data_IF_712032184693
#
_entry.id   IF_712032184693
#
_cell.length_a   1.000
_cell.length_b   1.000
_cell.length_c   1.000
_cell.angle_alpha   90.00
_cell.angle_beta   90.00
_cell.angle_gamma   90.00
#
_symmetry.space_group_name_H-M   'P 1'
#
loop_
_entity.id
_entity.type
_entity.pdbx_description
1 polymer ?
#
# COMPACT_ATOMS: atom_id res chain seq x y z
N UNK A 1 -11.01 -24.11 -7.16
CA UNK A 1 -12.18 -22.84 -7.23
C UNK A 1 -11.86 -21.66 -7.06
N UNK A 2 -11.54 -20.83 -7.73
CA UNK A 2 -11.10 -19.66 -7.91
C UNK A 2 -12.43 -18.45 -7.45
N UNK A 3 -12.62 -18.23 -5.71
CA UNK A 3 -14.13 -17.59 -5.68
C UNK A 3 -13.33 -15.69 -6.67
N UNK A 4 -14.82 -15.83 -6.82
CA UNK A 4 -14.43 -14.29 -7.81
C UNK A 4 -15.04 -13.55 -6.10
N UNK A 5 -14.02 -13.07 -5.69
CA UNK A 5 -14.65 -12.24 -4.94
C UNK A 5 -14.66 -10.99 -5.34
N UNK A 6 -15.92 -10.43 -5.43
CA UNK A 6 -16.22 -9.10 -4.87
C UNK A 6 -15.18 -7.85 -3.78
N UNK A 7 -13.99 -8.01 -3.93
CA UNK A 7 -13.17 -7.59 -2.79
C UNK A 7 -13.74 -6.53 -2.34
N UNK A 8 -14.43 -6.10 -1.51
CA UNK A 8 -14.03 -5.03 -0.84
C UNK A 8 -12.88 -5.20 0.14
N UNK A 9 -11.78 -5.03 -0.15
CA UNK A 9 -10.67 -5.05 0.02
C UNK A 9 -9.67 -3.26 0.14
N UNK A 10 -9.39 -3.03 0.91
CA UNK A 10 -8.88 -1.60 1.59
C UNK A 10 -7.69 -1.21 0.92
N UNK A 11 -7.04 -2.31 -0.53
CA UNK A 11 -6.55 -1.90 -1.49
C UNK A 11 -7.33 -1.87 -2.71
N UNK A 12 -8.52 -2.26 -2.95
CA UNK A 12 -9.43 -1.63 -4.45
C UNK A 12 -10.42 -0.10 -3.51
N UNK A 13 -10.31 -0.24 -2.40
CA UNK A 13 -10.67 1.28 -1.84
C UNK A 13 -9.78 2.23 -2.03
N UNK A 14 -8.48 1.81 -1.98
CA UNK A 14 -7.75 2.77 -2.51
C UNK A 14 -8.35 3.58 -3.97
N UNK A 15 -7.93 2.34 -4.78
CA UNK A 15 -8.41 2.76 -5.79
C UNK A 15 -9.82 3.01 -6.17
N UNK A 16 -10.96 2.91 -5.70
CA UNK A 16 -12.08 3.38 -6.16
C UNK A 16 -12.44 4.27 -4.58
N UNK A 17 -12.09 5.72 -5.53
CA UNK A 17 -12.52 6.53 -4.99
C UNK A 17 -14.05 6.41 -4.64
N UNK A 18 -14.69 6.72 -3.40
CA UNK A 18 -15.33 6.79 -2.95
C UNK A 18 -17.02 6.91 -3.94
N UNK A 19 -17.37 5.92 -4.39
CA UNK A 19 -18.97 6.06 -4.57
C UNK A 19 -19.42 5.75 -3.33
N UNK A 20 -19.95 7.17 -3.41
CA UNK A 20 -21.00 7.59 -2.58
C UNK A 20 -22.30 7.11 -3.31
N UNK A 21 -22.46 6.04 -3.81
CA UNK A 21 -23.93 5.34 -4.36
C UNK A 21 -24.12 4.20 -4.90
N UNK A 22 -24.95 3.76 -4.59
CA UNK A 22 -25.39 2.16 -4.93
C UNK A 22 -24.92 1.53 -6.23
N UNK A 23 -23.81 1.68 -6.78
CA UNK A 23 -23.49 0.88 -7.99
C UNK A 23 -22.59 -0.25 -7.77
N UNK A 24 -22.76 -0.89 -8.58
CA UNK A 24 -21.99 -2.41 -8.88
C UNK A 24 -20.51 -2.33 -8.64
N UNK A 25 -19.98 -2.57 -7.52
CA UNK A 25 -18.10 -2.60 -7.56
C UNK A 25 -17.77 -2.56 -8.71
N UNK A 26 -16.37 -2.29 -9.09
CA UNK A 26 -15.76 -2.48 -10.07
C UNK A 26 -15.25 -3.88 -10.02
N UNK A 27 -14.75 -4.92 -10.74
CA UNK A 27 -14.33 -6.07 -10.39
C UNK A 27 -12.74 -6.13 -10.61
N UNK A 28 -12.20 -7.20 -9.30
CA UNK A 28 -10.84 -6.55 -9.24
C UNK A 28 -10.63 -8.12 -8.91
N UNK A 29 -9.66 -8.87 -9.98
CA UNK A 29 -8.70 -9.90 -9.06
C UNK A 29 -7.69 -9.93 -8.21
N UNK A 30 -7.59 -10.70 -7.28
CA UNK A 30 -6.52 -10.84 -6.35
C UNK A 30 -5.78 -11.98 -6.57
N UNK A 31 -4.48 -12.00 -7.03
CA UNK A 31 -3.98 -13.11 -7.29
C UNK A 31 -2.32 -12.97 -6.87
N UNK A 32 -1.43 -14.13 -6.16
CA UNK A 32 -0.43 -14.10 -5.92
C UNK A 32 0.44 -12.38 -5.02
N UNK A 33 -0.69 -11.72 -4.35
CA UNK A 33 -0.68 -11.09 -3.74
C UNK A 33 -0.49 -9.45 -4.48
N UNK A 34 -0.91 -9.64 -5.67
CA UNK A 34 -1.34 -8.32 -6.57
C UNK A 34 -2.79 -8.40 -7.09
N UNK A 35 -2.76 -7.13 -7.71
CA UNK A 35 -4.15 -6.21 -8.29
C UNK A 35 -4.38 -6.58 -9.68
N UNK A 36 -5.24 -7.35 -10.02
CA UNK A 36 -5.43 -7.87 -11.56
C UNK A 36 -7.12 -7.07 -12.27
N UNK A 37 -7.02 -6.19 -12.91
CA UNK A 37 -8.16 -5.65 -13.54
C UNK A 37 -8.37 -5.76 -14.81
N UNK A 38 -9.65 -5.63 -15.83
CA UNK A 38 -9.37 -6.03 -17.03
C UNK A 38 -9.45 -4.49 -17.67
N UNK A 39 -9.16 -4.37 -18.91
CA UNK A 39 -9.44 -3.02 -19.58
C UNK A 39 -10.53 -2.41 -18.99
N UNK A 40 -11.73 -2.83 -19.42
CA UNK A 40 -13.07 -2.68 -18.87
C UNK A 40 -12.96 -1.77 -17.46
N UNK A 41 -12.58 -2.73 -16.81
CA UNK A 41 -12.19 -2.42 -14.61
C UNK A 41 -11.43 -0.96 -15.17
N UNK A 42 -10.52 -0.70 -15.73
CA UNK A 42 -9.68 0.21 -16.14
C UNK A 42 -10.73 1.48 -16.08
N UNK A 43 -11.33 0.98 -17.43
CA UNK A 43 -12.02 2.42 -17.68
C UNK A 43 -13.19 2.84 -16.78
N UNK A 44 -13.46 2.04 -16.32
CA UNK A 44 -14.44 2.06 -14.92
C UNK A 44 -13.95 2.72 -13.69
N UNK A 45 -12.77 2.49 -13.42
CA UNK A 45 -12.32 2.94 -12.62
C UNK A 45 -11.70 4.44 -12.81
N UNK A 46 -11.29 4.82 -13.29
CA UNK A 46 -10.99 6.48 -14.28
C UNK A 46 -12.15 7.17 -14.65
N UNK A 47 -13.09 6.48 -15.25
CA UNK A 47 -14.22 7.18 -15.70
C UNK A 47 -13.92 7.19 -17.35
N UNK A 48 -13.35 6.67 -18.12
CA UNK A 48 -12.89 6.64 -19.25
C UNK A 48 -13.18 5.22 -20.39
N UNK A 49 -13.59 5.50 -21.48
CA UNK A 49 -13.88 4.72 -22.66
C UNK A 49 -12.96 3.63 -22.47
N UNK A 50 -12.72 2.35 -22.64
CA UNK A 50 -11.99 1.39 -22.71
C UNK A 50 -11.22 1.41 -24.28
N UNK A 51 -11.39 2.45 -25.39
CA UNK A 51 -10.72 2.35 -26.41
C UNK A 51 -9.61 3.52 -25.87
N UNK A 52 -9.62 4.16 -24.70
CA UNK A 52 -8.68 5.59 -24.63
C UNK A 52 -7.73 4.31 -23.21
N UNK A 53 -8.55 3.56 -22.79
CA UNK A 53 -7.54 2.83 -21.64
C UNK A 53 -6.52 1.76 -22.39
N UNK A 54 -6.97 1.63 -24.12
CA UNK A 54 -6.00 0.38 -25.04
C UNK A 54 -5.16 1.22 -25.82
N UNK A 55 -5.34 2.86 -25.81
CA UNK A 55 -4.61 3.32 -26.60
C UNK A 55 -3.19 3.63 -25.01
N UNK A 56 -3.42 4.05 -24.00
CA UNK A 56 -2.72 4.30 -23.18
C UNK A 56 -2.00 2.93 -22.96
N UNK A 57 -2.35 1.81 -22.64
CA UNK A 57 -1.88 0.58 -22.37
C UNK A 57 -0.48 0.46 -23.61
N UNK A 58 -1.01 0.09 -24.73
CA UNK A 58 -0.11 0.23 -26.00
C UNK A 58 1.34 1.26 -25.88
N UNK A 59 0.58 2.86 -25.64
CA UNK A 59 1.77 3.69 -25.25
C UNK A 59 2.72 3.18 -24.39
N UNK A 60 2.21 3.04 -23.61
CA UNK A 60 2.85 2.86 -22.12
C UNK A 60 4.29 1.40 -22.61
N UNK A 61 3.91 0.33 -23.17
CA UNK A 61 4.43 -0.74 -23.91
C UNK A 61 5.69 0.16 -25.09
N UNK A 62 4.68 0.91 -25.85
CA UNK A 62 5.72 0.93 -26.92
C UNK A 62 6.93 2.12 -26.54
N UNK A 63 6.80 2.90 -25.22
CA UNK A 63 7.47 3.88 -24.44
C UNK A 63 8.74 2.67 -23.72
N UNK A 64 8.17 1.45 -23.67
CA UNK A 64 9.09 0.56 -22.74
C UNK A 64 9.35 1.08 -20.83
N UNK A 65 7.56 2.17 -21.02
CA UNK A 65 7.75 2.33 -19.08
C UNK A 65 7.75 0.73 -18.33
N UNK A 66 6.75 0.21 -18.70
CA UNK A 66 6.59 -1.36 -18.80
C UNK A 66 6.71 -2.68 -19.83
N UNK A 67 7.29 -3.80 -19.18
CA UNK A 67 6.51 -4.83 -19.71
C UNK A 67 5.87 -5.69 -19.91
N UNK A 68 5.37 -5.92 -20.63
CA UNK A 68 3.82 -6.87 -21.16
C UNK A 68 3.80 -8.48 -20.34
N UNK A 69 5.14 -8.75 -20.99
CA UNK A 69 5.26 -10.37 -19.96
C UNK A 69 4.75 -10.24 -18.59
N UNK A 70 5.44 -9.22 -17.88
CA UNK A 70 5.11 -8.80 -16.31
C UNK A 70 4.14 -8.19 -15.98
N UNK A 71 3.37 -7.71 -16.71
CA UNK A 71 2.01 -6.37 -16.04
C UNK A 71 1.21 -6.77 -16.82
N UNK A 72 0.74 -7.80 -17.76
CA UNK A 72 -0.39 -8.86 -18.32
C UNK A 72 -0.54 -9.93 -18.13
N UNK A 73 -1.71 -10.70 -18.26
CA UNK A 73 -1.84 -12.37 -17.55
C UNK A 73 -3.34 -12.38 -18.27
N UNK A 74 -3.78 -13.95 -19.15
CA UNK A 74 -4.74 -14.38 -19.18
C UNK A 74 -5.65 -15.11 -18.11
N UNK A 75 -6.53 -14.51 -17.66
CA UNK A 75 -7.38 -15.52 -16.62
C UNK A 75 -8.47 -15.99 -16.96
N UNK A 76 -8.82 -17.69 -16.78
CA UNK A 76 -10.26 -17.95 -17.24
C UNK A 76 -10.98 -17.45 -16.17
N UNK A 77 -12.32 -16.98 -17.03
CA UNK A 77 -13.40 -16.50 -16.47
C UNK A 77 -14.73 -17.22 -16.90
N UNK A 78 -15.91 -17.88 -16.15
CA UNK A 78 -16.53 -18.34 -16.09
C UNK A 78 -17.91 -17.12 -16.38
N UNK A 79 -18.40 -17.36 -17.37
CA UNK A 79 -19.42 -16.93 -17.94
C UNK A 79 -20.45 -17.51 -17.68
N UNK A 80 -21.98 -16.91 -17.29
CA UNK A 80 -22.97 -17.44 -17.55
C UNK A 80 -24.19 -16.60 -18.67
N UNK A 81 -24.07 -17.31 -19.75
CA UNK A 81 -24.88 -16.82 -21.13
C UNK A 81 -26.16 -17.53 -20.85
N UNK A 82 -27.18 -17.09 -20.44
CA UNK A 82 -28.86 -17.90 -20.03
C UNK A 82 -28.28 -19.01 -19.46
N UNK A 83 -28.55 -19.90 -19.62
CA UNK A 83 -28.79 -21.22 -19.14
C UNK A 83 -27.12 -22.36 -19.14
N UNK A 84 -25.88 -21.50 -19.61
CA UNK A 84 -24.81 -22.34 -20.04
C UNK A 84 -23.95 -21.26 -19.64
N UNK A 85 -22.81 -22.05 -19.26
CA UNK A 85 -21.66 -21.60 -18.55
C UNK A 85 -20.38 -21.58 -19.40
N UNK A 86 -19.95 -20.71 -19.81
CA UNK A 86 -18.59 -20.44 -20.88
C UNK A 86 -17.86 -19.68 -20.05
N UNK A 87 -16.43 -20.67 -20.61
CA UNK A 87 -15.10 -20.47 -20.02
C UNK A 87 -14.59 -19.75 -21.06
N UNK A 88 -14.54 -18.13 -20.97
CA UNK A 88 -13.75 -17.41 -21.61
C UNK A 88 -11.95 -16.91 -21.64
N UNK A 89 -10.67 -16.64 -21.57
CA UNK A 89 -9.98 -15.93 -21.00
C UNK A 89 -9.72 -14.63 -21.30
N UNK A 90 -9.74 -13.90 -20.23
CA UNK A 90 -9.43 -12.52 -20.53
C UNK A 90 -8.11 -12.39 -19.83
N UNK A 91 -7.81 -11.23 -20.75
CA UNK A 91 -6.54 -9.99 -20.31
C UNK A 91 -6.82 -9.19 -19.68
N UNK A 92 -5.83 -9.57 -18.52
CA UNK A 92 -6.06 -8.89 -17.58
C UNK A 92 -4.38 -8.13 -16.93
N UNK A 93 -5.21 -7.05 -16.67
CA UNK A 93 -3.69 -6.33 -16.04
C UNK A 93 -3.27 -5.74 -14.56
N UNK A 94 -1.79 -6.08 -14.23
CA UNK A 94 -1.68 -6.21 -12.63
C UNK A 94 -1.32 -4.83 -12.41
N UNK A 95 -1.55 -3.98 -10.99
CA UNK A 95 -1.15 -2.72 -10.23
C UNK A 95 -0.22 -1.85 -10.78
N UNK A 96 0.82 -1.90 -11.40
CA UNK A 96 1.78 -1.25 -12.28
C UNK A 96 1.01 -0.74 -13.28
N UNK A 97 0.26 -1.21 -14.46
CA UNK A 97 -0.37 -1.15 -15.12
C UNK A 97 -1.35 0.02 -15.04
N UNK A 98 -2.60 -0.21 -13.71
CA UNK A 98 -3.26 0.63 -13.73
C UNK A 98 -3.10 1.89 -13.46
N UNK A 99 -1.59 1.99 -12.28
CA UNK A 99 -1.03 3.33 -12.03
C UNK A 99 -0.64 3.98 -12.90
N UNK A 100 0.06 3.78 -14.07
CA UNK A 100 0.58 3.97 -15.13
C UNK A 100 -0.43 4.45 -16.33
N UNK A 101 -1.54 3.77 -16.08
CA UNK A 101 -2.91 4.14 -16.70
C UNK A 101 -3.27 5.40 -15.98
N UNK A 102 -3.40 5.60 -14.64
CA UNK A 102 -3.94 6.67 -14.23
C UNK A 102 -2.90 8.03 -13.89
N UNK A 103 -1.42 7.90 -14.35
CA UNK A 103 -1.17 8.92 -14.39
C UNK A 103 -1.09 9.46 -16.05
N UNK A 104 -1.27 8.91 -16.74
CA UNK A 104 -1.34 9.30 -18.28
C UNK A 104 -2.81 9.66 -18.43
N UNK A 105 -3.96 9.19 -18.18
CA UNK A 105 -5.41 9.79 -18.13
C UNK A 105 -5.57 11.05 -17.61
N UNK A 106 -6.71 12.13 -18.58
CA UNK A 106 -7.14 12.95 -18.03
C UNK A 106 -8.60 12.77 -17.54
N UNK A 107 -9.16 12.62 -16.51
CA UNK A 107 -9.92 12.78 -15.99
C UNK A 107 -10.16 13.08 -14.82
N UNK A 108 -11.24 13.44 -14.26
CA UNK A 108 -11.67 13.91 -12.30
C UNK A 108 -11.14 12.60 -11.60
N UNK A 109 -11.69 11.49 -12.12
CA UNK A 109 -10.71 10.46 -11.28
C UNK A 109 -9.62 10.12 -11.53
N UNK A 110 -8.73 10.21 -12.53
CA UNK A 110 -7.62 10.40 -12.36
C UNK A 110 -6.92 11.17 -11.76
N UNK A 111 -7.61 12.54 -11.37
CA UNK A 111 -6.58 13.64 -11.03
C UNK A 111 -6.88 13.40 -9.41
N UNK A 112 -8.28 12.69 -8.84
CA UNK A 112 -8.24 12.47 -7.49
C UNK A 112 -7.24 11.21 -7.38
N UNK A 113 -7.05 10.42 -7.73
CA UNK A 113 -6.20 9.35 -7.89
C UNK A 113 -4.72 9.35 -7.69
N UNK A 114 -3.93 10.91 -8.33
CA UNK A 114 -2.79 10.96 -8.55
C UNK A 114 -2.67 12.36 -7.72
N UNK A 115 -3.79 12.75 -7.39
CA UNK A 115 -3.46 13.72 -5.82
C UNK A 115 -3.46 12.91 -4.62
N UNK A 116 -4.02 11.47 -4.49
CA UNK A 116 -3.91 10.43 -3.34
C UNK A 116 -2.60 9.89 -3.41
N UNK A 117 -2.27 9.81 -4.29
CA UNK A 117 -1.02 9.12 -4.82
C UNK A 117 -0.08 9.65 -4.20
N UNK A 118 0.31 11.19 -4.75
CA UNK A 118 0.99 12.05 -4.25
C UNK A 118 1.56 12.50 -2.92
N UNK A 119 0.02 12.22 -2.09
CA UNK A 119 -0.22 12.40 -0.37
C UNK A 119 0.71 11.43 0.00
N UNK A 120 0.72 10.09 -0.38
CA UNK A 120 1.17 9.21 0.46
C UNK A 120 2.78 9.17 -0.13
N UNK A 121 3.00 9.45 -1.24
CA UNK A 121 4.50 9.73 -1.96
C UNK A 121 5.18 10.44 -0.84
N UNK A 122 5.07 11.62 -1.03
CA UNK A 122 5.12 12.97 0.07
C UNK A 122 5.33 12.22 1.25
N UNK A 123 4.13 12.02 1.80
CA UNK A 123 4.60 11.25 3.00
C UNK A 123 5.27 10.27 3.71
N UNK A 124 5.99 9.50 2.36
CA UNK A 124 6.89 8.72 2.73
C UNK A 124 8.04 8.99 2.49
N UNK A 125 8.38 9.83 1.67
CA UNK A 125 9.51 10.76 1.18
C UNK A 125 9.58 11.62 2.47
N UNK A 126 8.98 12.04 3.21
CA UNK A 126 9.43 13.09 4.27
C UNK A 126 9.35 13.03 5.65
N UNK A 127 8.98 11.22 6.49
CA UNK A 127 8.92 10.45 6.94
C UNK A 127 9.68 9.40 7.28
N UNK A 128 9.77 8.60 6.22
CA UNK A 128 10.38 7.38 5.85
C UNK A 128 9.43 6.32 5.85
N UNK A 129 8.33 6.53 5.63
CA UNK A 129 7.21 5.27 6.06
C UNK A 129 5.54 6.37 5.83
N UNK A 130 4.65 5.30 5.73
CA UNK A 130 3.35 5.62 5.07
C UNK A 130 2.62 4.46 5.19
N UNK A 131 1.46 4.91 6.67
CA UNK A 131 0.95 3.98 7.07
C UNK A 131 -0.83 3.99 6.90
N UNK A 132 -1.33 2.79 6.61
CA UNK A 132 -2.74 3.01 6.66
C UNK A 132 -3.33 2.72 7.55
N UNK A 133 -3.67 3.47 9.22
CA UNK A 133 -3.86 3.33 10.33
C UNK A 133 -5.46 2.60 10.17
N UNK A 134 -6.86 2.62 9.30
CA UNK A 134 -7.74 2.23 8.99
C UNK A 134 -7.54 0.76 9.00
N UNK A 135 -6.48 0.19 8.34
CA UNK A 135 -6.14 -1.11 8.19
C UNK A 135 -5.70 -1.89 9.18
N UNK A 136 -4.92 -1.33 9.83
CA UNK A 136 -5.05 -1.63 11.56
C UNK A 136 -5.61 -2.03 12.53
N UNK A 137 -6.44 -0.58 12.63
CA UNK A 137 -7.67 -0.65 13.44
C UNK A 137 -8.86 -1.91 13.14
N UNK A 138 -9.30 -2.20 11.89
CA UNK A 138 -10.14 -2.76 11.87
C UNK A 138 -9.94 -3.93 11.24
N UNK A 139 -8.53 -4.36 11.70
CA UNK A 139 -8.20 -6.05 11.75
C UNK A 139 -8.49 -6.84 10.19
N UNK A 140 -8.57 -6.47 9.35
CA UNK A 140 -9.01 -7.31 8.20
C UNK A 140 -8.37 -8.90 8.19
N UNK A 141 -9.06 -9.97 8.09
CA UNK A 141 -9.21 -11.50 7.67
C UNK A 141 -8.45 -11.68 6.93
N UNK A 142 -8.36 -11.07 5.76
CA UNK A 142 -7.43 -11.15 4.27
C UNK A 142 -6.05 -11.41 4.64
N UNK A 143 -5.30 -10.58 5.50
CA UNK A 143 -4.10 -9.97 5.42
C UNK A 143 -3.25 -10.23 6.35
N UNK A 144 -3.40 -11.44 6.88
CA UNK A 144 -2.29 -12.30 8.03
C UNK A 144 -0.97 -11.61 7.75
N UNK A 145 -0.65 -11.94 6.31
CA UNK A 145 0.77 -11.89 5.73
C UNK A 145 1.73 -10.63 5.77
N UNK A 146 0.78 -9.82 5.46
CA UNK A 146 0.88 -7.53 5.57
C UNK A 146 0.61 -7.59 7.27
N UNK A 147 0.08 -8.12 7.80
CA UNK A 147 -0.01 -7.72 9.23
C UNK A 147 1.31 -7.75 10.19
N UNK A 148 1.57 -9.11 9.94
CA UNK A 148 2.95 -10.03 10.39
C UNK A 148 4.19 -9.17 9.93
N UNK A 149 4.34 -8.74 8.67
CA UNK A 149 5.25 -8.07 8.13
C UNK A 149 5.45 -6.49 8.79
N UNK A 150 4.15 -6.01 9.13
CA UNK A 150 4.61 -5.01 9.71
C UNK A 150 4.56 -4.66 11.31
N UNK A 151 3.99 -6.22 11.84
CA UNK A 151 4.27 -6.25 13.43
C UNK A 151 6.41 -6.33 13.34
N UNK A 152 6.76 -6.64 12.52
CA UNK A 152 8.32 -7.27 12.09
C UNK A 152 8.60 -6.08 12.18
N UNK A 153 8.45 -5.07 11.26
CA UNK A 153 9.09 -3.58 11.08
C UNK A 153 8.74 -3.08 12.32
N UNK A 154 7.61 -2.92 12.39
CA UNK A 154 7.42 -2.70 14.71
C UNK A 154 8.48 -2.92 15.30
N UNK A 155 8.61 -4.38 15.47
CA UNK A 155 9.85 -4.87 16.04
C UNK A 155 11.15 -3.94 16.01
N UNK A 156 11.37 -4.27 15.32
CA UNK A 156 12.82 -3.89 14.13
C UNK A 156 12.97 -2.03 14.44
N UNK A 157 12.03 -1.44 14.68
CA UNK A 157 12.10 -0.13 14.89
C UNK A 157 12.32 0.50 16.35
N UNK A 158 11.21 -0.86 17.32
CA UNK A 158 11.64 -1.02 18.83
C UNK A 158 12.83 -1.03 19.35
N UNK A 159 13.50 -2.23 18.68
CA UNK A 159 14.88 -2.57 18.47
C UNK A 159 16.52 -1.52 18.39
N UNK A 160 15.94 -0.87 17.61
CA UNK A 160 16.63 0.41 17.22
C UNK A 160 16.60 1.16 18.11
N UNK A 161 15.46 1.84 18.52
CA UNK A 161 15.61 2.59 20.00
C UNK A 161 15.77 1.88 21.24
N UNK A 162 16.39 0.72 21.69
CA UNK A 162 16.46 0.12 22.91
C UNK A 162 18.39 0.42 22.12
N UNK A 163 18.44 -0.08 20.91
CA UNK A 163 20.03 0.12 20.75
C UNK A 163 21.01 1.98 21.07
N UNK A 164 19.63 2.93 20.55
CA UNK A 164 19.98 4.11 20.80
C UNK A 164 20.35 4.63 21.87
N UNK A 165 19.21 4.37 22.66
CA UNK A 165 19.16 4.22 24.00
C UNK A 165 20.51 3.80 24.98
N UNK A 166 20.87 2.49 24.62
CA UNK A 166 22.21 1.82 25.07
C UNK A 166 23.39 2.44 24.62
N UNK A 167 23.56 3.08 23.49
CA UNK A 167 24.56 4.00 22.95
C UNK A 167 24.84 5.29 23.85
N UNK A 168 23.68 5.90 23.82
CA UNK A 168 23.24 6.95 24.88
C UNK A 168 24.02 6.59 26.39
N UNK A 169 23.63 5.53 26.90
CA UNK A 169 23.74 5.16 28.52
C UNK A 169 25.23 5.20 28.29
N UNK A 170 25.78 3.87 27.61
CA UNK A 170 27.49 3.94 27.36
C UNK A 170 27.97 4.87 27.40
N UNK A 171 27.70 5.87 26.04
CA UNK A 171 28.39 7.11 26.03
C UNK A 171 28.37 8.40 27.48
N UNK A 172 27.30 8.16 28.25
CA UNK A 172 27.77 9.12 29.51
C UNK A 172 27.99 7.84 30.35
N UNK A 173 28.20 6.47 30.55
CA UNK A 173 29.33 6.48 31.43
C UNK A 173 30.50 6.63 31.05
N UNK A 174 30.90 6.18 30.19
CA UNK A 174 31.94 6.06 29.63
C UNK A 174 32.95 8.06 29.77
N UNK A 175 31.85 9.22 29.78
CA UNK A 175 32.68 10.17 30.26
C UNK A 175 31.91 11.00 31.01
N UNK A 176 31.63 10.00 31.94
CA UNK A 176 31.50 10.98 33.32
C UNK A 176 32.46 10.35 34.24
N UNK A 177 33.26 11.34 34.68
CA UNK A 177 34.36 10.47 35.65
C UNK A 177 34.32 10.15 36.58
N UNK A 178 33.16 10.05 37.26
CA UNK A 178 32.55 9.90 38.81
C UNK A 178 31.06 9.31 38.43
N UNK A 179 30.77 8.40 37.55
CA UNK A 179 29.50 7.86 37.68
C UNK A 179 29.03 6.75 38.01
N UNK A 180 28.13 7.23 39.36
CA UNK A 180 27.97 6.55 40.44
C UNK A 180 26.35 5.79 39.72
N UNK A 181 26.05 4.67 39.03
CA UNK A 181 24.75 4.26 38.98
C UNK A 181 23.67 4.42 39.92
N UNK A 182 23.47 4.73 41.46
CA UNK A 182 22.83 4.59 42.20
C UNK A 182 22.53 6.52 42.51
N UNK A 183 23.16 7.46 42.01
CA UNK A 183 23.01 9.25 42.25
C UNK A 183 21.95 9.31 41.45
N UNK A 184 21.32 10.38 41.81
CA UNK A 184 20.33 11.00 42.12
C UNK A 184 20.35 11.91 40.27
N UNK A 185 21.45 12.48 40.28
CA UNK A 185 21.80 12.76 38.68
C UNK A 185 21.68 11.56 37.64
N UNK A 186 22.67 10.74 37.62
CA UNK A 186 22.03 9.10 36.40
C UNK A 186 20.59 9.21 36.66
N UNK A 187 20.11 8.86 37.94
CA UNK A 187 18.24 8.35 37.60
C UNK A 187 17.67 9.75 36.59
N UNK A 188 18.13 11.02 36.95
CA UNK A 188 17.38 12.57 36.34
C UNK A 188 17.43 11.87 34.96
N UNK A 189 19.11 11.73 34.54
CA UNK A 189 19.61 11.76 33.52
C UNK A 189 18.90 10.89 32.51
N UNK A 190 18.91 9.64 33.03
CA UNK A 190 18.16 8.85 32.28
C UNK A 190 16.24 8.48 32.23
N UNK A 191 16.13 9.44 33.63
CA UNK A 191 14.53 9.23 32.82
C UNK A 191 13.83 10.72 31.75
N UNK A 192 14.95 11.69 31.54
CA UNK A 192 15.22 13.15 30.92
C UNK A 192 15.37 12.05 29.23
N UNK A 193 16.20 11.64 28.85
CA UNK A 193 16.71 10.99 28.16
C UNK A 193 15.33 9.61 27.53
N UNK A 194 14.87 8.96 28.32
CA UNK A 194 13.97 7.66 28.21
C UNK A 194 12.70 8.50 27.66
N UNK A 195 12.50 9.56 28.36
CA UNK A 195 11.06 10.95 28.12
C UNK A 195 11.64 11.45 26.38
N UNK A 196 12.80 12.09 26.40
CA UNK A 196 13.28 12.54 25.01
C UNK A 196 12.72 11.60 23.88
N UNK A 197 13.25 10.40 24.02
CA UNK A 197 13.28 9.56 23.12
C UNK A 197 11.27 8.64 22.83
N UNK A 198 10.95 8.93 23.73
CA UNK A 198 9.22 8.53 23.75
C UNK A 198 8.68 9.43 22.96
N UNK A 199 9.11 10.63 23.47
CA UNK A 199 8.62 12.49 22.82
C UNK A 199 8.68 11.98 20.93
N UNK A 200 10.33 12.04 20.79
CA UNK A 200 10.08 12.24 19.59
C UNK A 200 9.98 10.71 18.78
N UNK A 201 9.30 9.74 18.80
CA UNK A 201 8.88 8.58 18.51
C UNK A 201 7.35 8.39 18.43
N UNK A 202 6.85 9.40 19.19
CA UNK A 202 5.44 9.77 19.14
C UNK A 202 4.72 10.52 18.54
N UNK A 203 5.47 11.26 17.49
CA UNK A 203 5.13 13.14 16.75
C UNK A 203 5.35 12.19 15.28
#
# INVERSE_FOLDING_TARGET
MAKDLMIRSSSAEFLIFERQTHDKGIQVRFEDGDLWLTQKAIGELFNIDRTVVTKHIKNIYSELELNEDSTSANFALVQKEGNREITRNVLFYNLDMVISVGYKVNSDRAIQFRRRATKILKEYMTKGFALNDKRFINGNKYNTKNFNESLERIKTIRVSERMAYQKITDLFIATATDYNPKSEEAYTFFKIVQNKLRYVICF
#
